data_IF_246966692422
#
_entry.id   IF_246966692422
#
_cell.length_a   1.000
_cell.length_b   1.000
_cell.length_c   1.000
_cell.angle_alpha   90.00
_cell.angle_beta   90.00
_cell.angle_gamma   90.00
#
_symmetry.space_group_name_H-M   'P 1'
#
loop_
_entity.id
_entity.type
_entity.pdbx_description
1 polymer ?
#
# COMPACT_ATOMS: atom_id res chain seq x y z
N UNK A 1 32.59 6.33 -38.24
CA UNK A 1 31.75 7.78 -37.28
C UNK A 1 30.30 8.19 -37.32
N UNK A 2 29.36 7.72 -38.24
CA UNK A 2 28.16 8.31 -37.83
C UNK A 2 27.61 7.06 -37.12
N UNK A 3 27.55 5.63 -37.11
CA UNK A 3 27.27 4.99 -36.05
C UNK A 3 27.54 5.08 -34.34
N UNK A 4 28.78 5.51 -34.20
CA UNK A 4 29.63 5.92 -32.87
C UNK A 4 28.60 7.21 -32.57
N UNK A 5 28.26 8.02 -33.46
CA UNK A 5 27.56 9.89 -32.44
C UNK A 5 25.69 8.66 -32.89
N UNK A 6 25.00 7.98 -33.25
CA UNK A 6 23.65 7.76 -33.07
C UNK A 6 23.74 6.71 -31.86
N UNK A 7 25.08 6.06 -31.70
CA UNK A 7 24.63 5.49 -30.06
C UNK A 7 24.97 6.52 -28.78
N UNK A 8 26.06 7.33 -28.86
CA UNK A 8 25.90 8.14 -28.18
C UNK A 8 24.31 8.99 -27.74
N UNK A 9 23.63 9.57 -28.78
CA UNK A 9 22.57 10.14 -29.04
C UNK A 9 21.75 9.22 -28.01
N UNK A 10 21.76 7.75 -28.72
CA UNK A 10 20.81 7.09 -28.00
C UNK A 10 20.98 7.11 -26.32
N UNK A 11 22.29 6.61 -25.98
CA UNK A 11 22.67 6.36 -25.03
C UNK A 11 22.28 7.63 -24.28
N UNK A 12 22.33 8.79 -24.62
CA UNK A 12 22.30 10.62 -23.91
C UNK A 12 20.60 10.42 -23.65
N UNK A 13 19.62 9.76 -24.77
CA UNK A 13 18.23 10.11 -24.71
C UNK A 13 17.86 9.01 -23.73
N UNK A 14 18.58 7.74 -23.25
CA UNK A 14 17.76 7.02 -22.28
C UNK A 14 18.39 7.75 -21.23
N UNK A 15 19.55 8.17 -20.82
CA UNK A 15 19.56 8.90 -19.28
C UNK A 15 18.56 10.01 -18.92
N UNK A 16 17.83 10.58 -20.08
CA UNK A 16 17.07 12.12 -19.51
C UNK A 16 15.68 11.76 -18.69
N UNK A 17 15.66 10.39 -17.90
CA UNK A 17 14.09 10.11 -17.32
C UNK A 17 14.46 9.76 -15.91
N UNK A 18 15.23 11.07 -15.06
CA UNK A 18 15.43 11.08 -13.93
C UNK A 18 14.30 11.88 -13.66
N UNK A 19 13.21 12.14 -13.55
CA UNK A 19 11.43 12.48 -12.81
C UNK A 19 11.32 11.79 -11.32
N UNK A 20 11.50 12.74 -10.29
CA UNK A 20 11.38 12.13 -9.26
C UNK A 20 9.65 12.16 -8.75
N UNK A 21 9.45 11.12 -8.86
CA UNK A 21 7.49 11.24 -8.51
C UNK A 21 7.72 10.61 -7.83
N UNK A 22 6.78 11.39 -6.64
CA UNK A 22 6.06 11.22 -5.23
C UNK A 22 5.99 9.74 -5.95
N UNK A 23 6.13 8.81 -4.56
CA UNK A 23 4.98 7.56 -4.73
C UNK A 23 4.58 7.11 -3.56
N UNK A 24 3.16 6.70 -3.54
CA UNK A 24 2.85 6.47 -2.84
C UNK A 24 2.70 5.48 -1.56
N UNK A 25 3.12 5.34 -0.38
CA UNK A 25 3.17 4.94 0.59
C UNK A 25 3.41 3.38 0.82
N UNK A 26 4.02 3.04 0.48
CA UNK A 26 4.09 1.33 0.52
C UNK A 26 4.80 0.30 2.34
N UNK A 27 3.19 -0.58 2.06
CA UNK A 27 3.72 -1.02 3.76
C UNK A 27 4.09 -2.54 3.66
N UNK A 28 4.96 -3.03 4.51
CA UNK A 28 5.66 -4.02 4.75
C UNK A 28 4.53 -5.38 4.98
N UNK A 29 3.22 -4.69 5.82
CA UNK A 29 2.15 -5.68 6.02
C UNK A 29 0.91 -5.70 5.61
N UNK A 30 1.22 -5.22 4.11
CA UNK A 30 -0.04 -5.34 2.61
C UNK A 30 -0.80 -5.87 2.70
N UNK A 31 -0.55 -7.43 2.72
CA UNK A 31 -1.47 -8.50 2.57
C UNK A 31 -2.71 -7.86 4.16
N UNK A 32 -2.45 -7.45 4.98
CA UNK A 32 -3.71 -7.15 5.84
C UNK A 32 -4.61 -5.55 5.44
N UNK A 33 -3.81 -5.18 4.62
CA UNK A 33 -4.28 -3.60 4.83
C UNK A 33 -4.59 -3.78 2.81
N UNK A 34 -4.71 -4.92 2.13
CA UNK A 34 -5.17 -4.84 1.22
C UNK A 34 -6.40 -4.09 0.05
N UNK A 35 -7.05 -3.26 0.83
CA UNK A 35 -8.04 -2.11 0.38
C UNK A 35 -7.41 -1.18 0.14
N UNK A 36 -6.44 -0.95 1.12
CA UNK A 36 -5.70 0.49 0.48
C UNK A 36 -5.23 0.56 -0.96
N UNK A 37 -5.47 -0.96 -1.41
CA UNK A 37 -4.21 -0.67 -2.77
C UNK A 37 -5.12 -1.66 -4.39
N UNK A 38 -6.34 -2.12 -3.27
CA UNK A 38 -7.09 -2.54 -4.49
C UNK A 38 -8.10 -2.47 -3.83
N UNK A 39 -9.71 -1.92 -4.52
CA UNK A 39 -10.91 -1.88 -3.85
C UNK A 39 -11.46 -2.88 -4.08
N UNK A 40 -11.08 -3.90 -4.79
CA UNK A 40 -12.23 -5.38 -5.06
C UNK A 40 -11.69 -6.11 -3.99
N UNK A 41 -11.09 -6.15 -3.04
CA UNK A 41 -10.89 -6.66 -1.48
C UNK A 41 -12.01 -6.35 -0.90
N UNK A 42 -12.56 -5.06 -0.97
CA UNK A 42 -13.94 -4.81 -0.12
C UNK A 42 -14.83 -6.01 0.36
N UNK A 43 -14.82 -6.37 1.38
CA UNK A 43 -15.77 -7.49 2.05
C UNK A 43 -15.54 -9.39 1.58
N UNK A 44 -14.37 -8.92 1.09
CA UNK A 44 -13.83 -10.50 0.84
C UNK A 44 -13.42 -11.10 1.97
N UNK A 45 -13.13 -10.77 2.93
CA UNK A 45 -13.24 -11.37 4.54
C UNK A 45 -14.26 -12.40 4.93
N UNK A 46 -15.36 -11.79 4.56
CA UNK A 46 -16.87 -12.06 5.14
C UNK A 46 -17.71 -11.84 6.07
N UNK A 47 -16.51 -10.70 6.95
CA UNK A 47 -17.01 -10.02 7.92
C UNK A 47 -16.84 -8.13 8.25
N UNK A 48 -17.20 -7.92 8.73
CA UNK A 48 -16.59 -5.83 9.00
C UNK A 48 -15.03 -6.70 9.75
N UNK A 49 -14.47 -5.92 8.97
CA UNK A 49 -12.94 -6.16 9.27
C UNK A 49 -12.58 -4.31 9.32
N UNK A 50 -11.73 -3.88 10.68
CA UNK A 50 -11.33 -3.19 10.92
C UNK A 50 -9.57 -2.52 10.78
N UNK A 51 -9.24 -2.21 10.07
CA UNK A 51 -7.17 -2.08 10.17
C UNK A 51 -7.07 -0.63 10.54
N UNK A 52 -6.34 -0.88 11.37
CA UNK A 52 -5.36 0.27 11.53
C UNK A 52 -3.97 0.22 11.37
N UNK A 53 -3.21 1.12 10.97
CA UNK A 53 -1.57 0.48 10.46
C UNK A 53 -0.83 1.95 10.85
N UNK A 54 -0.06 1.81 11.57
CA UNK A 54 1.25 3.12 11.68
C UNK A 54 2.29 2.77 11.26
N UNK A 55 3.04 3.22 10.31
CA UNK A 55 4.41 2.96 9.94
C UNK A 55 5.30 4.60 10.18
N UNK A 56 6.54 4.34 11.31
CA UNK A 56 7.47 4.80 10.82
C UNK A 56 9.03 4.41 10.35
N UNK A 57 8.98 5.15 9.25
CA UNK A 57 9.75 4.98 7.99
C UNK A 57 11.07 5.68 8.23
N UNK A 58 12.25 5.09 8.22
CA UNK A 58 13.60 5.43 8.05
C UNK A 58 14.03 6.36 9.56
N UNK A 59 13.19 5.68 10.91
CA UNK A 59 13.38 6.17 12.22
C UNK A 59 14.97 6.56 12.69
N UNK A 60 15.40 7.76 13.08
CA UNK A 60 16.69 8.82 13.54
C UNK A 60 16.36 9.28 12.20
N UNK A 61 16.01 9.74 10.82
CA UNK A 61 16.39 10.91 9.93
C UNK A 61 15.26 11.51 10.37
N UNK A 62 15.70 12.76 10.57
CA UNK A 62 14.45 14.12 10.42
C UNK A 62 14.01 14.37 9.29
N UNK A 63 12.48 14.82 9.37
CA UNK A 63 11.65 14.83 8.44
C UNK A 63 11.26 13.06 7.60
N UNK A 64 11.72 11.87 8.23
CA UNK A 64 11.13 10.44 7.71
C UNK A 64 9.89 10.32 7.52
N UNK A 65 9.62 9.16 6.82
CA UNK A 65 7.90 9.18 6.04
C UNK A 65 7.61 8.94 7.32
N UNK A 66 6.20 9.36 8.36
CA UNK A 66 5.65 8.68 9.34
C UNK A 66 3.69 8.64 8.09
N UNK A 67 3.46 6.95 8.47
CA UNK A 67 1.85 7.26 7.51
C UNK A 67 1.08 6.42 8.73
N UNK A 68 -0.22 6.55 8.49
CA UNK A 68 -0.90 6.00 9.62
C UNK A 68 -1.98 5.64 8.57
N UNK A 69 -3.10 4.69 8.68
CA UNK A 69 -3.73 4.33 8.21
C UNK A 69 -5.31 3.71 9.29
N UNK A 70 -6.21 3.59 8.74
CA UNK A 70 -7.67 3.34 9.03
C UNK A 70 -8.43 2.76 7.73
N UNK A 71 -8.91 1.32 8.04
CA UNK A 71 -9.55 0.93 6.84
C UNK A 71 -10.76 0.54 7.44
N UNK A 72 -11.94 0.11 6.86
CA UNK A 72 -13.18 -0.77 7.59
C UNK A 72 -14.27 -0.80 6.09
N UNK A 73 -13.93 -2.00 6.29
CA UNK A 73 -14.92 -2.73 5.01
C UNK A 73 -15.23 -4.16 5.57
N UNK A 74 -16.82 -4.45 4.78
CA UNK A 74 -17.86 -5.41 5.30
C UNK A 74 -18.81 -6.14 3.97
N UNK A 75 -19.23 -7.25 3.65
CA UNK A 75 -19.86 -7.50 2.40
C UNK A 75 -20.95 -7.20 3.16
N UNK A 76 -22.06 -6.86 2.32
CA UNK A 76 -23.23 -6.67 2.54
C UNK A 76 -24.18 -8.24 2.39
N UNK A 77 -25.36 -8.27 3.17
CA UNK A 77 -26.07 -9.19 2.76
C UNK A 77 -26.45 -10.24 1.56
N UNK A 78 -26.38 -9.49 0.78
CA UNK A 78 -26.09 -10.83 -0.16
C UNK A 78 -24.40 -11.02 -0.63
N UNK A 79 -23.55 -11.24 0.26
CA UNK A 79 -22.33 -11.42 -0.15
C UNK A 79 -21.63 -11.12 -0.91
N UNK A 80 -22.32 -10.47 -2.32
CA UNK A 80 -21.91 -10.23 -3.50
C UNK A 80 -21.54 -8.77 -3.76
N UNK A 81 -22.15 -7.74 -2.47
CA UNK A 81 -21.61 -6.55 -3.20
C UNK A 81 -20.56 -6.56 -1.23
N UNK A 82 -19.44 -5.80 -1.39
CA UNK A 82 -18.56 -5.53 -0.76
C UNK A 82 -18.43 -3.50 -0.66
N UNK A 83 -18.62 -3.14 1.05
CA UNK A 83 -18.10 -1.77 0.98
C UNK A 83 -16.98 -1.52 1.71
N UNK A 84 -16.31 -0.66 1.72
CA UNK A 84 -15.62 -0.26 2.57
C UNK A 84 -14.93 1.26 2.72
N UNK A 85 -14.53 1.75 3.29
CA UNK A 85 -13.93 3.36 3.60
C UNK A 85 -12.51 2.95 4.02
N UNK A 86 -11.24 3.92 3.37
CA UNK A 86 -9.99 3.99 3.71
C UNK A 86 -9.46 5.13 3.95
N UNK A 87 -9.07 5.46 5.10
CA UNK A 87 -8.24 6.89 5.46
C UNK A 87 -6.46 6.36 5.27
N UNK A 88 -6.06 7.22 4.83
CA UNK A 88 -4.25 7.48 4.83
C UNK A 88 -3.97 9.22 5.72
N UNK A 89 -3.32 9.00 5.96
CA UNK A 89 -2.35 10.09 6.56
C UNK A 89 -1.01 9.61 6.28
N UNK A 90 -0.04 10.65 5.45
CA UNK A 90 1.32 10.27 4.80
C UNK A 90 2.12 11.53 5.49
N UNK A 91 2.22 11.37 5.98
CA UNK A 91 3.61 12.81 6.36
C UNK A 91 4.99 12.74 5.84
N UNK A 92 5.78 13.45 5.18
CA UNK A 92 7.07 13.54 4.61
C UNK A 92 7.71 14.77 4.81
N UNK A 93 8.58 15.25 5.70
CA UNK A 93 9.20 16.36 5.88
C UNK A 93 7.92 17.39 6.33
N UNK A 94 7.90 18.62 5.92
CA UNK A 94 6.91 19.40 5.80
C UNK A 94 5.96 19.07 4.77
N UNK A 95 5.73 18.01 4.27
CA UNK A 95 4.54 17.31 3.20
C UNK A 95 3.54 17.13 3.71
N UNK A 96 2.16 16.85 3.55
CA UNK A 96 1.36 15.93 4.53
C UNK A 96 0.28 15.86 3.01
N UNK A 97 -0.09 14.45 2.90
CA UNK A 97 -1.05 14.15 2.12
C UNK A 97 -2.25 13.19 2.50
N UNK A 98 -2.82 13.70 2.84
CA UNK A 98 -4.16 13.07 3.29
C UNK A 98 -5.61 12.29 2.42
N UNK A 99 -5.85 11.03 2.22
CA UNK A 99 -6.69 10.44 1.51
C UNK A 99 -7.83 10.13 2.06
N UNK A 100 -8.65 9.49 1.75
CA UNK A 100 -10.32 9.52 2.05
C UNK A 100 -11.40 9.09 0.97
N UNK A 101 -11.48 7.75 0.50
CA UNK A 101 -11.74 7.36 -0.07
C UNK A 101 -12.63 6.08 0.73
N UNK A 102 -13.85 6.08 -0.40
CA UNK A 102 -14.62 4.55 -0.75
C UNK A 102 -14.57 3.62 -1.56
N UNK A 103 -14.76 2.75 -1.30
CA UNK A 103 -14.55 1.22 -1.76
C UNK A 103 -15.83 0.22 -2.13
N UNK A 104 -16.18 0.13 -3.17
CA UNK A 104 -17.26 -0.77 -3.57
C UNK A 104 -16.48 -2.18 -4.33
N UNK A 105 -16.86 -3.41 -4.54
CA UNK A 105 -16.72 -4.38 -4.91
C UNK A 105 -18.36 -5.25 -5.05
N UNK A 106 -18.02 -6.20 -6.56
CA UNK A 106 -18.61 -7.28 -6.64
C UNK A 106 -17.94 -7.98 -6.79
N UNK A 107 -18.97 -9.03 -6.27
CA UNK A 107 -18.36 -10.43 -6.45
C UNK A 107 -19.05 -11.45 -7.29
N UNK A 108 -18.44 -12.41 -7.87
CA UNK A 108 -19.35 -13.30 -8.74
C UNK A 108 -18.45 -15.09 -8.13
N UNK A 109 -18.84 -15.69 -8.11
CA UNK A 109 -18.41 -17.17 -7.95
C UNK A 109 -18.09 -18.00 -8.97
N UNK A 110 -16.95 -17.95 -9.30
CA UNK A 110 -16.50 -18.55 -10.69
C UNK A 110 -15.97 -20.19 -10.66
N UNK A 111 -16.23 -20.17 -9.19
CA UNK A 111 -16.05 -22.04 -8.72
C UNK A 111 -16.62 -22.61 -7.34
N UNK A 112 -16.32 -23.49 -6.66
CA UNK A 112 -17.20 -24.00 -6.05
C UNK A 112 -16.54 -23.33 -4.55
N UNK A 113 -15.07 -22.74 -4.13
CA UNK A 113 -14.29 -22.43 -3.33
C UNK A 113 -13.82 -20.83 -4.15
N UNK A 114 -13.94 -20.24 -5.48
CA UNK A 114 -13.11 -19.35 -6.19
C UNK A 114 -14.06 -18.38 -6.22
N UNK A 115 -13.78 -17.54 -5.65
CA UNK A 115 -14.56 -15.77 -6.33
C UNK A 115 -13.53 -14.25 -7.07
N UNK A 116 -14.29 -14.06 -8.19
CA UNK A 116 -13.82 -13.19 -8.83
C UNK A 116 -14.53 -11.96 -8.14
N UNK A 117 -13.80 -10.87 -7.19
CA UNK A 117 -14.46 -9.59 -7.20
C UNK A 117 -14.22 -8.29 -8.38
N UNK A 118 -14.68 -7.44 -8.82
CA UNK A 118 -14.57 -6.17 -9.44
C UNK A 118 -14.66 -5.06 -8.29
N UNK A 119 -13.76 -4.07 -8.26
CA UNK A 119 -13.64 -3.10 -7.00
C UNK A 119 -13.84 -1.73 -8.10
N UNK A 120 -14.48 -0.44 -7.61
CA UNK A 120 -14.45 0.50 -7.78
C UNK A 120 -14.11 1.10 -6.24
N UNK A 121 -13.42 2.61 -6.96
CA UNK A 121 -12.19 3.45 -5.74
C UNK A 121 -12.95 4.47 -5.99
N UNK A 122 -13.22 5.58 -5.09
CA UNK A 122 -13.50 7.46 -5.42
C UNK A 122 -13.58 7.66 -4.01
N UNK A 123 -13.12 8.91 -3.91
CA UNK A 123 -12.57 9.59 -3.01
C UNK A 123 -11.69 11.17 -2.72
N UNK A 124 -10.94 11.82 -1.79
CA UNK A 124 -10.22 12.86 -2.47
C UNK A 124 -9.07 12.75 -1.81
N UNK A 125 -7.98 13.51 -2.26
CA UNK A 125 -6.53 13.59 -1.35
C UNK A 125 -6.66 14.59 -0.92
N UNK A 126 -6.16 15.17 -0.22
CA UNK A 126 -5.80 16.36 0.12
C UNK A 126 -4.24 16.47 0.56
N UNK A 127 -3.61 17.59 -0.05
CA UNK A 127 -1.91 18.06 -0.31
C UNK A 127 -2.00 19.28 0.92
N UNK A 128 -1.09 19.23 1.75
CA UNK A 128 -0.80 20.61 2.61
C UNK A 128 0.88 20.65 3.29
N UNK A 129 1.31 21.84 3.34
CA UNK A 129 2.34 21.97 3.71
C UNK A 129 2.30 22.47 4.92
N UNK A 130 3.20 21.64 6.22
CA UNK A 130 3.26 21.97 7.36
C UNK A 130 3.66 23.85 7.57
N UNK A 131 2.97 24.54 8.30
CA UNK A 131 3.16 25.90 8.92
C UNK A 131 4.41 25.85 9.56
N UNK A 132 5.21 25.22 9.79
CA UNK A 132 6.43 25.29 10.10
C UNK A 132 7.68 25.74 9.44
N UNK A 133 7.07 25.09 8.11
CA UNK A 133 7.59 25.59 6.42
C UNK A 133 8.22 26.71 6.56
N UNK A 134 9.30 27.60 7.03
CA UNK A 134 9.91 28.59 6.57
C UNK A 134 10.90 28.60 5.44
N UNK A 135 10.39 29.14 4.48
CA UNK A 135 11.24 30.04 3.25
C UNK A 135 12.09 30.61 3.53
N UNK A 136 13.33 30.15 2.73
CA UNK A 136 14.70 30.66 2.98
C UNK A 136 14.64 32.69 2.05
N UNK A 137 13.90 32.79 2.37
CA UNK A 137 13.25 34.26 1.96
C UNK A 137 11.99 34.68 2.21
N UNK A 138 11.80 35.82 3.27
CA UNK A 138 10.34 35.92 3.84
C UNK A 138 8.83 36.36 3.15
N UNK A 139 9.12 36.25 1.61
CA UNK A 139 7.92 36.59 0.71
C UNK A 139 8.42 36.08 -0.33
N UNK A 140 8.89 34.89 -0.05
CA UNK A 140 8.90 33.65 -1.37
C UNK A 140 7.19 33.08 -1.57
N UNK A 141 6.64 34.05 -3.13
CA UNK A 141 5.57 33.37 -3.21
C UNK A 141 5.12 31.63 -3.62
N UNK A 142 6.02 30.87 -3.78
CA UNK A 142 5.57 29.82 -3.79
C UNK A 142 5.49 29.51 -2.91
N UNK A 143 5.70 29.80 -1.39
CA UNK A 143 5.12 28.81 -0.34
C UNK A 143 3.80 29.73 0.31
N UNK A 144 3.34 30.99 -0.27
CA UNK A 144 2.09 31.85 0.55
C UNK A 144 0.75 31.42 -0.42
N UNK A 145 1.13 30.23 -0.92
CA UNK A 145 0.08 29.67 -2.07
C UNK A 145 -0.38 28.50 -1.39
N UNK A 146 -0.26 27.85 -0.46
CA UNK A 146 -0.42 26.34 -0.26
C UNK A 146 -1.55 26.17 0.71
N UNK A 147 -2.58 26.65 0.69
CA UNK A 147 -3.78 26.03 1.22
C UNK A 147 -3.90 24.36 1.04
N UNK A 148 -5.08 23.91 2.10
CA UNK A 148 -5.21 23.02 1.66
C UNK A 148 -5.70 22.38 0.63
N UNK A 149 -5.48 21.78 -0.61
CA UNK A 149 -5.75 21.37 -1.83
C UNK A 149 -6.60 20.33 -1.58
N UNK A 150 -8.07 20.16 -1.74
CA UNK A 150 -8.75 18.59 -2.32
C UNK A 150 -8.87 18.28 -3.49
N UNK A 151 -8.30 17.50 -3.88
CA UNK A 151 -8.37 16.45 -5.43
C UNK A 151 -9.40 15.43 -5.64
N UNK A 152 -10.43 14.99 -6.05
CA UNK A 152 -11.00 13.97 -6.49
C UNK A 152 -9.99 13.08 -7.03
N UNK A 153 -9.97 11.64 -6.77
CA UNK A 153 -9.47 10.76 -7.73
C UNK A 153 -10.49 9.12 -7.42
N UNK A 154 -9.95 8.24 -8.25
CA UNK A 154 -11.07 7.54 -8.97
C UNK A 154 -10.15 6.45 -9.16
N UNK A 155 -10.32 5.30 -8.93
CA UNK A 155 -9.31 3.87 -8.79
C UNK A 155 -10.56 2.46 -8.80
N UNK A 156 -9.99 1.32 -9.73
CA UNK A 156 -10.11 0.34 -9.81
C UNK A 156 -9.65 -0.84 -9.59
N UNK A 157 -10.13 -2.24 -9.56
CA UNK A 157 -9.17 -3.37 -9.38
C UNK A 157 -10.16 -4.81 -9.58
N UNK A 158 -8.87 -5.34 -9.54
CA UNK A 158 -9.55 -7.21 -10.02
C UNK A 158 -9.00 -7.89 -8.57
N UNK A 159 -9.72 -8.74 -7.88
CA UNK A 159 -9.50 -9.82 -7.01
C UNK A 159 -10.08 -11.01 -7.59
N UNK A 160 -8.90 -11.79 -7.54
CA UNK A 160 -9.33 -12.99 -7.90
C UNK A 160 -8.92 -14.20 -6.59
N UNK A 161 -9.70 -14.44 -5.77
CA UNK A 161 -9.19 -15.64 -4.26
C UNK A 161 -10.06 -17.08 -4.34
N UNK A 162 -9.37 -17.81 -3.52
CA UNK A 162 -9.82 -18.68 -2.68
C UNK A 162 -9.73 -18.79 -1.41
N UNK A 163 -10.09 -20.04 -0.57
CA UNK A 163 -9.52 -20.03 0.35
C UNK A 163 -7.71 -20.61 0.84
N UNK A 164 -6.86 -20.50 -0.27
CA UNK A 164 -5.40 -20.78 -0.34
C UNK A 164 -4.68 -20.29 -1.26
N UNK A 165 -5.14 -19.28 -1.93
CA UNK A 165 -4.38 -18.27 -2.93
C UNK A 165 -5.56 -17.11 -3.61
N UNK A 166 -5.05 -16.34 -3.81
CA UNK A 166 -5.24 -14.90 -4.38
C UNK A 166 -4.78 -14.20 -5.40
N UNK A 167 -4.71 -13.73 -6.39
CA UNK A 167 -4.31 -12.55 -7.34
C UNK A 167 -5.02 -11.32 -7.42
N UNK A 168 -4.46 -10.41 -7.40
CA UNK A 168 -5.03 -9.31 -7.26
C UNK A 168 -4.37 -8.05 -8.63
N UNK A 169 -4.98 -7.24 -9.32
CA UNK A 169 -4.54 -6.53 -10.35
C UNK A 169 -5.48 -4.85 -9.96
N UNK A 170 -4.48 -3.77 -9.33
CA UNK A 170 -5.48 -2.38 -9.23
C UNK A 170 -4.85 -1.20 -9.71
N UNK A 171 -5.52 -0.15 -9.67
CA UNK A 171 -4.97 1.12 -10.16
C UNK A 171 -5.66 1.86 -9.25
N UNK A 172 -5.28 1.93 -8.18
CA UNK A 172 -6.29 2.71 -6.37
C UNK A 172 -6.47 4.01 -6.64
N UNK A 173 -5.86 4.87 -8.01
CA UNK A 173 -5.88 6.21 -8.35
C UNK A 173 -5.13 6.24 -10.04
N UNK A 174 -6.15 6.59 -10.77
CA UNK A 174 -5.93 6.81 -12.18
C UNK A 174 -6.03 7.86 -12.75
N UNK A 175 -6.24 9.14 -11.91
CA UNK A 175 -5.87 10.32 -12.71
C UNK A 175 -4.79 10.80 -11.80
N UNK A 176 -4.09 11.24 -12.66
CA UNK A 176 -2.89 12.30 -12.44
C UNK A 176 -3.11 13.22 -11.66
N UNK A 177 -2.61 13.78 -10.52
CA UNK A 177 -3.11 14.80 -9.93
C UNK A 177 -1.80 16.07 -9.62
N UNK A 178 -2.08 17.14 -10.11
CA UNK A 178 -1.26 18.34 -9.94
C UNK A 178 -1.60 19.00 -8.71
N UNK A 179 -0.99 19.03 -7.71
CA UNK A 179 -1.50 19.97 -6.93
C UNK A 179 -0.88 21.40 -6.37
N UNK A 180 0.36 21.79 -7.25
CA UNK A 180 0.70 23.11 -7.59
C UNK A 180 0.27 23.87 -7.94
N UNK A 181 -0.58 23.96 -9.02
CA UNK A 181 -1.69 24.97 -9.69
C UNK A 181 -0.56 25.48 -10.53
N UNK A 182 -0.33 26.80 -10.91
CA UNK A 182 0.65 27.51 -11.62
C UNK A 182 2.05 27.49 -11.02
N UNK A 183 1.99 26.74 -9.85
CA UNK A 183 3.48 27.30 -9.44
C UNK A 183 4.74 26.63 -9.74
N UNK A 184 5.70 26.82 -9.72
CA UNK A 184 7.03 25.88 -10.07
C UNK A 184 7.26 24.79 -9.07
N UNK A 185 6.36 24.49 -8.00
CA UNK A 185 6.59 23.11 -6.94
C UNK A 185 6.17 21.69 -7.84
N UNK A 186 6.67 20.40 -7.74
CA UNK A 186 6.25 19.84 -8.25
C UNK A 186 5.58 18.62 -7.13
N UNK A 187 4.44 18.89 -6.68
CA UNK A 187 3.58 18.03 -6.05
C UNK A 187 2.85 17.14 -7.24
N UNK A 188 3.21 16.30 -7.34
CA UNK A 188 2.52 15.43 -8.55
C UNK A 188 2.27 14.14 -8.55
N UNK A 189 0.97 13.64 -8.07
CA UNK A 189 0.43 12.42 -7.97
C UNK A 189 0.14 11.33 -9.47
N UNK A 190 1.30 10.49 -9.04
CA UNK A 190 1.07 9.63 -10.32
C UNK A 190 0.67 8.47 -10.27
N UNK A 191 -0.05 7.17 -11.60
CA UNK A 191 -0.87 6.69 -11.68
C UNK A 191 0.29 5.41 -11.24
N UNK A 192 -0.11 5.11 -10.01
CA UNK A 192 0.88 3.52 -9.57
C UNK A 192 -0.59 2.39 -9.95
N UNK A 193 0.14 1.30 -10.23
CA UNK A 193 -0.69 -0.01 -11.29
C UNK A 193 0.04 -0.99 -10.08
N UNK A 194 -1.01 -2.17 -9.57
CA UNK A 194 -0.43 -2.95 -8.27
C UNK A 194 -0.55 -4.45 -9.00
N UNK A 195 0.17 -5.33 -8.57
CA UNK A 195 -0.01 -6.57 -9.50
C UNK A 195 0.28 -7.37 -7.23
N UNK A 196 -0.79 -8.33 -7.40
CA UNK A 196 -0.66 -8.92 -5.76
C UNK A 196 -0.80 -10.28 -5.75
N UNK A 197 -0.13 -11.23 -5.23
CA UNK A 197 -0.37 -12.83 -5.58
C UNK A 197 0.13 -13.44 -3.62
N UNK A 198 -0.71 -14.53 -3.71
CA UNK A 198 0.05 -15.31 -2.64
C UNK A 198 -1.04 -16.45 -2.39
N UNK A 199 -0.15 -17.41 -1.78
CA UNK A 199 -0.51 -18.51 -1.76
C UNK A 199 -0.32 -19.33 -0.30
N UNK A 200 -0.80 -20.26 0.18
CA UNK A 200 -1.20 -21.13 1.79
C UNK A 200 -0.86 -22.27 1.68
N UNK A 201 0.25 -22.97 1.54
CA UNK A 201 0.60 -24.12 1.86
C UNK A 201 0.46 -24.83 3.05
N UNK A 202 -0.17 -26.02 3.00
CA UNK A 202 -0.66 -27.04 4.51
C UNK A 202 0.54 -27.75 4.71
N UNK A 203 1.57 -27.39 5.57
CA UNK A 203 2.77 -28.01 5.52
C UNK A 203 2.43 -29.41 6.92
N UNK A 204 1.85 -28.94 8.30
CA UNK A 204 1.31 -30.17 8.66
C UNK A 204 0.04 -29.36 9.46
N UNK A 205 -0.35 -30.15 10.59
CA UNK A 205 -1.71 -29.75 10.78
C UNK A 205 -1.75 -28.85 11.68
N UNK A 206 -0.42 -28.21 11.94
CA UNK A 206 -0.35 -26.91 12.94
C UNK A 206 0.55 -25.90 12.33
N UNK A 207 1.00 -26.15 10.84
CA UNK A 207 2.24 -25.27 10.48
C UNK A 207 1.41 -24.89 8.68
N UNK A 208 1.87 -23.44 8.81
CA UNK A 208 1.27 -23.42 7.42
C UNK A 208 2.21 -22.19 6.95
N UNK A 209 2.20 -22.70 5.41
CA UNK A 209 3.33 -21.10 4.96
C UNK A 209 2.89 -20.63 3.86
N UNK A 210 3.03 -19.70 3.73
CA UNK A 210 2.43 -18.09 3.32
C UNK A 210 2.86 -17.05 2.52
N UNK A 211 3.83 -17.48 1.00
CA UNK A 211 4.83 -17.08 0.05
C UNK A 211 3.38 -15.54 -0.39
N UNK A 212 3.63 -14.44 -0.58
CA UNK A 212 3.20 -13.62 -1.16
C UNK A 212 4.11 -12.60 -1.77
N UNK A 213 3.53 -12.31 -2.87
CA UNK A 213 4.19 -10.98 -4.02
C UNK A 213 3.46 -9.84 -4.11
N UNK A 214 3.83 -8.47 -4.00
CA UNK A 214 3.71 -7.42 -4.61
C UNK A 214 4.21 -6.51 -5.50
N UNK A 215 3.76 -6.48 -6.37
CA UNK A 215 4.64 -5.50 -7.76
C UNK A 215 3.57 -3.85 -8.27
N UNK A 216 4.19 -3.19 -7.81
CA UNK A 216 4.48 -1.69 -8.07
C UNK A 216 4.91 -1.24 -9.26
N UNK A 217 4.17 -0.59 -10.01
CA UNK A 217 4.81 -0.22 -11.19
C UNK A 217 4.26 1.52 -11.06
N UNK A 218 5.07 2.45 -10.98
CA UNK A 218 4.36 4.15 -11.01
C UNK A 218 5.07 4.73 -12.19
N UNK A 219 4.31 5.17 -13.27
CA UNK A 219 4.91 6.27 -14.20
C UNK A 219 6.39 7.25 -13.42
N UNK A 220 7.74 7.48 -14.02
CA UNK A 220 8.23 7.32 -13.38
C UNK A 220 9.18 7.71 -12.44
N UNK A 221 8.91 6.25 -11.71
CA UNK A 221 9.30 5.58 -10.66
C UNK A 221 10.05 3.99 -11.01
N UNK A 222 11.42 3.38 -10.08
CA UNK A 222 11.77 2.74 -10.18
C UNK A 222 10.02 1.14 -9.84
N UNK A 223 10.26 0.19 -10.76
CA UNK A 223 9.67 -0.85 -10.19
C UNK A 223 9.93 -1.11 -8.97
N UNK A 224 8.59 -1.29 -8.14
CA UNK A 224 9.15 -2.13 -6.70
C UNK A 224 8.55 -3.73 -6.60
N UNK A 225 9.38 -3.91 -5.94
CA UNK A 225 8.89 -5.93 -6.32
C UNK A 225 9.19 -6.15 -4.45
N UNK A 226 7.93 -6.81 -4.02
CA UNK A 226 8.23 -7.07 -2.70
C UNK A 226 7.71 -8.75 -2.26
N UNK A 227 8.71 -9.64 -1.72
CA UNK A 227 8.31 -10.64 -1.67
C UNK A 227 8.02 -11.13 -0.19
N UNK A 228 7.25 -11.95 0.56
CA UNK A 228 7.12 -12.03 1.99
C UNK A 228 6.78 -13.70 1.74
N UNK A 229 7.57 -14.14 2.95
CA UNK A 229 7.25 -16.02 2.87
C UNK A 229 7.23 -15.82 4.44
N UNK A 230 5.78 -16.01 4.92
CA UNK A 230 5.40 -15.94 6.25
C UNK A 230 4.95 -17.62 6.39
N UNK A 231 5.18 -18.29 7.99
CA UNK A 231 4.59 -19.11 8.66
C UNK A 231 3.80 -18.87 9.91
N UNK A 232 2.50 -19.89 9.75
CA UNK A 232 1.46 -19.84 10.60
C UNK A 232 1.56 -20.66 11.66
N UNK A 233 1.98 -20.73 12.76
CA UNK A 233 1.94 -21.66 13.60
C UNK A 233 0.44 -21.83 14.42
N UNK A 234 -0.46 -23.57 14.66
CA UNK A 234 -1.53 -23.53 15.22
C UNK A 234 -2.59 -22.31 15.26
N UNK A 235 -2.57 -21.90 14.10
CA UNK A 235 -3.69 -20.73 13.67
C UNK A 235 -3.44 -19.79 14.52
N UNK A 236 -2.71 -19.68 15.21
CA UNK A 236 -2.63 -18.21 16.30
C UNK A 236 -1.35 -17.10 16.01
N UNK A 237 -0.07 -17.74 15.82
CA UNK A 237 0.91 -17.18 15.24
C UNK A 237 1.67 -16.99 14.24
N UNK A 238 2.01 -15.73 13.30
CA UNK A 238 2.65 -15.74 12.05
C UNK A 238 4.24 -14.71 12.37
N UNK A 239 4.92 -15.57 11.86
CA UNK A 239 6.47 -14.85 11.74
C UNK A 239 6.78 -15.41 10.46
N UNK A 240 7.71 -14.25 9.62
CA UNK A 240 7.96 -14.25 8.41
C UNK A 240 8.87 -13.23 8.08
N UNK A 241 9.53 -13.32 6.77
CA UNK A 241 10.26 -12.10 6.32
C UNK A 241 9.35 -11.62 4.98
N UNK A 242 10.10 -10.48 4.90
CA UNK A 242 9.77 -9.99 3.78
C UNK A 242 11.11 -9.19 2.66
N UNK A 243 11.31 -8.97 1.82
CA UNK A 243 12.51 -8.56 0.86
C UNK A 243 11.84 -7.61 -0.02
N UNK A 244 12.37 -6.10 -0.13
CA UNK A 244 11.95 -5.12 -0.68
C UNK A 244 13.34 -5.08 -2.33
N UNK A 245 12.71 -5.57 -3.16
CA UNK A 245 13.78 -5.01 -4.30
C UNK A 245 13.34 -3.62 -4.74
N UNK A 246 14.10 -2.58 -4.96
CA UNK A 246 13.61 -1.51 -5.35
C UNK A 246 15.41 -0.81 -5.25
N UNK A 247 15.44 0.30 -6.62
CA UNK A 247 16.73 0.89 -6.82
C UNK A 247 17.29 1.67 -6.08
N UNK A 248 16.06 2.52 -5.25
CA UNK A 248 16.46 3.41 -3.94
C UNK A 248 15.80 3.27 -2.63
N UNK A 249 15.00 2.00 -2.66
CA UNK A 249 14.01 1.81 -0.89
C UNK A 249 14.28 0.24 -0.64
N UNK A 250 15.34 -0.37 -1.59
CA UNK A 250 15.61 -2.08 -0.74
C UNK A 250 15.68 -2.20 0.64
N UNK A 251 14.90 -2.75 0.88
CA UNK A 251 14.85 -3.42 2.80
C UNK A 251 15.07 -4.91 2.77
N UNK A 252 15.44 -5.42 4.00
CA UNK A 252 15.23 -6.59 4.19
C UNK A 252 14.18 -6.28 5.54
N UNK A 253 13.39 -6.86 5.44
CA UNK A 253 12.45 -7.53 6.47
C UNK A 253 11.97 -8.55 7.38
N UNK A 254 11.61 -7.91 8.76
CA UNK A 254 10.51 -9.15 9.82
C UNK A 254 9.42 -8.74 10.14
N UNK A 255 8.74 -9.76 10.04
CA UNK A 255 7.11 -9.37 10.39
C UNK A 255 6.81 -10.85 11.81
N UNK A 256 6.28 -10.10 12.57
CA UNK A 256 5.79 -11.71 13.43
C UNK A 256 4.31 -10.73 13.63
N UNK A 257 2.92 -11.58 14.03
CA UNK A 257 1.63 -10.93 14.12
C UNK A 257 1.24 -11.77 15.31
N UNK A 258 0.37 -12.16 15.94
CA UNK A 258 -0.64 -12.50 16.77
C UNK A 258 -1.76 -12.47 16.96
N UNK A 259 -3.10 -13.85 16.90
CA UNK A 259 -3.99 -13.77 17.31
C UNK A 259 -4.72 -14.16 18.49
N UNK A 260 -4.81 -12.49 19.10
CA UNK A 260 -4.99 -12.47 20.24
C UNK A 260 -5.97 -13.32 21.07
N UNK A 261 -7.20 -12.56 20.14
CA UNK A 261 -8.24 -13.55 20.64
C UNK A 261 -9.14 -13.38 18.86
N UNK A 262 -10.63 -14.29 19.37
CA UNK A 262 -10.84 -14.39 17.57
C UNK A 262 -10.98 -12.98 16.99
N UNK A 263 -11.40 -12.17 17.45
CA UNK A 263 -11.53 -10.75 16.95
C UNK A 263 -10.69 -10.09 16.32
N UNK A 264 -9.24 -9.74 17.49
CA UNK A 264 -8.12 -8.92 17.45
C UNK A 264 -7.26 -9.88 17.13
N UNK A 265 -6.23 -9.44 16.26
CA UNK A 265 -4.88 -9.40 15.73
C UNK A 265 -4.07 -8.59 16.07
N UNK A 266 -2.83 -8.33 16.17
CA UNK A 266 -1.79 -7.32 16.82
C UNK A 266 -0.63 -7.92 15.63
N UNK A 267 -0.23 -6.87 14.85
CA UNK A 267 1.14 -7.47 14.09
C UNK A 267 2.13 -6.39 14.31
N UNK A 268 3.53 -6.74 14.28
CA UNK A 268 4.51 -5.62 14.01
C UNK A 268 5.63 -6.27 12.86
N UNK A 269 5.50 -5.58 11.75
CA UNK A 269 7.07 -5.58 11.36
C UNK A 269 8.40 -4.49 11.29
N UNK A 270 9.37 -4.87 11.44
CA UNK A 270 10.70 -4.32 11.37
C UNK A 270 11.46 -4.46 9.72
N UNK A 271 12.00 -3.64 8.75
CA UNK A 271 12.69 -3.48 7.53
C UNK A 271 14.02 -2.84 8.10
N UNK A 272 14.83 -3.36 7.54
CA UNK A 272 16.31 -3.07 7.93
C UNK A 272 16.97 -2.21 6.30
N UNK A 273 16.95 -1.20 5.71
CA UNK A 273 17.65 -0.63 4.95
C UNK A 273 18.43 -1.41 4.57
N UNK A 274 18.66 -1.41 2.96
CA UNK A 274 19.60 -1.95 2.30
C UNK A 274 20.48 -1.06 0.94
N UNK A 275 19.96 -0.19 0.92
CA UNK A 275 20.34 1.50 0.48
C UNK A 275 21.19 2.21 1.51
N UNK A 276 21.11 3.36 0.30
CA UNK A 276 22.22 4.52 0.93
C UNK A 276 22.42 5.44 2.47
N UNK A 277 20.40 5.08 2.22
CA UNK A 277 20.22 5.80 3.85
C UNK A 277 20.19 4.71 4.31
N UNK A 278 21.04 3.45 4.69
CA UNK A 278 21.17 2.73 5.95
C UNK A 278 22.17 3.61 6.52
N UNK A 279 23.24 4.28 6.84
CA UNK A 279 24.03 5.17 7.90
C UNK A 279 23.38 6.09 8.94
N UNK A 280 22.09 6.13 8.10
CA UNK A 280 21.41 7.46 8.88
C UNK A 280 19.85 7.14 9.60
N UNK A 281 20.17 5.56 9.45
CA UNK A 281 18.56 5.78 10.21
C UNK A 281 18.87 3.99 10.98
N UNK A 282 17.83 4.09 12.22
CA UNK A 282 17.43 2.78 12.76
C UNK A 282 17.10 1.87 11.99
N UNK A 283 16.24 2.34 10.89
CA UNK A 283 15.07 1.84 9.81
C UNK A 283 13.87 1.45 9.97
N UNK A 284 12.85 0.68 9.88
CA UNK A 284 11.63 0.96 9.68
C UNK A 284 10.62 0.35 10.70
N UNK A 285 9.65 0.79 11.67
CA UNK A 285 8.69 -0.29 12.05
C UNK A 285 7.09 0.08 11.53
N UNK A 286 6.44 -1.08 11.56
CA UNK A 286 5.24 -0.83 11.65
C UNK A 286 4.50 -1.61 12.74
N UNK A 287 3.73 -1.38 12.95
CA UNK A 287 2.17 -1.68 14.16
C UNK A 287 0.96 -1.93 13.04
N UNK A 288 0.90 -2.92 13.68
CA UNK A 288 -0.45 -3.29 12.84
C UNK A 288 -1.60 -3.57 14.18
N UNK A 289 -3.25 -2.85 13.53
CA UNK A 289 -3.97 -3.81 14.50
C UNK A 289 -5.23 -4.36 14.03
N UNK A 290 -5.60 -5.13 13.69
CA UNK A 290 -6.79 -5.80 13.08
C UNK A 290 -8.08 -6.72 13.84
N UNK A 291 -9.41 -5.48 13.65
CA UNK A 291 -10.36 -6.10 14.90
C UNK A 291 -11.15 -6.67 13.39
N UNK A 292 -12.12 -7.73 14.08
CA UNK A 292 -12.90 -8.42 13.22
C UNK A 292 -14.30 -8.50 14.10
N UNK A 293 -15.65 -8.27 13.41
CA UNK A 293 -16.80 -8.57 13.72
C UNK A 293 -17.55 -9.86 13.82
N UNK A 294 -17.67 -10.48 14.02
CA UNK A 294 -18.42 -11.56 13.33
C UNK A 294 -19.80 -11.90 13.74
N UNK A 295 -20.20 -11.73 12.78
CA UNK A 295 -21.95 -11.42 12.53
C UNK A 295 -22.89 -13.02 12.37
N UNK A 296 -22.37 -13.87 11.34
CA UNK A 296 -22.81 -14.97 11.47
C UNK A 296 -21.88 -16.20 11.58
N UNK A 297 -22.41 -17.63 11.67
CA UNK A 297 -21.62 -18.36 11.79
C UNK A 297 -21.53 -19.09 10.90
N UNK A 298 -21.59 -19.14 9.88
CA UNK A 298 -21.48 -19.34 8.15
C UNK A 298 -20.13 -18.18 7.73
N UNK A 299 -19.05 -18.27 8.28
CA UNK A 299 -18.10 -18.12 7.92
C UNK A 299 -17.39 -18.93 7.60
N UNK A 300 -16.90 -19.36 6.06
CA UNK A 300 -16.60 -20.34 5.20
C UNK A 300 -14.70 -19.86 4.87
N UNK A 301 -14.26 -18.76 5.02
CA UNK A 301 -13.44 -18.57 4.37
C UNK A 301 -12.73 -18.92 5.69
N UNK A 302 -11.21 -19.32 5.71
CA UNK A 302 -10.37 -19.52 7.03
C UNK A 302 -9.36 -17.93 7.17
N UNK A 303 -9.75 -17.30 6.12
CA UNK A 303 -9.16 -15.64 6.02
C UNK A 303 -7.88 -15.25 6.48
N UNK A 304 -7.11 -16.44 5.83
CA UNK A 304 -5.79 -16.28 5.35
C UNK A 304 -5.13 -15.09 4.85
N UNK A 305 -5.85 -14.32 4.31
CA UNK A 305 -5.48 -13.06 3.31
C UNK A 305 -6.42 -11.92 3.76
#
# INVERSE_FOLDING_TARGET
MKLVKFNIIAFILFNCWVGVAQQLPQFTQYMYNTISINPAYAGSRETLSVVGLHRSQWVGLEGGPTTQTLSIHTPLRNEKIGLGVSFINDELGYQNFSYLYGDFSYTINTGENTKLAFGLKAGFTSFSLDGDFQASQANDPVIFGFENRWKPNIGTGIYWHSNKWYVGLSAPRILNTDYNGEEEFEALERISYYFTGGYVFDLSEATKFKPAVLLKGTNGAPLSFDITANFLFHEKFWVGGSYRINERAAALGGIADFQVSKQLRIGYAYEYPLSDLRPYTSGTHEVLLMFEVFKSKRIKSPRYF
#
